data_IF_741298424018
#
_entry.id   IF_741298424018
#
_cell.length_a   1.000
_cell.length_b   1.000
_cell.length_c   1.000
_cell.angle_alpha   90.00
_cell.angle_beta   90.00
_cell.angle_gamma   90.00
#
_symmetry.space_group_name_H-M   'P 1'
#
loop_
_entity.id
_entity.type
_entity.pdbx_description
1 polymer ?
#
# COMPACT_ATOMS: atom_id res chain seq x y z
N UNK A 1 -4.87 -5.43 -29.21
CA UNK A 1 -5.71 -5.27 -27.77
C UNK A 1 -5.14 -4.81 -26.57
N UNK A 2 -5.41 -3.55 -26.29
CA UNK A 2 -4.77 -3.08 -24.91
C UNK A 2 -4.76 -4.09 -23.54
N UNK A 3 -3.44 -4.65 -23.08
CA UNK A 3 -3.70 -5.49 -22.12
C UNK A 3 -3.84 -4.64 -20.86
N UNK A 4 -4.80 -4.48 -20.60
CA UNK A 4 -5.53 -3.84 -19.52
C UNK A 4 -5.81 -4.19 -18.73
N UNK A 5 -5.48 -4.04 -17.25
CA UNK A 5 -5.84 -4.61 -15.79
C UNK A 5 -6.94 -3.80 -15.40
N UNK A 6 -7.08 -4.02 -14.78
CA UNK A 6 -8.43 -3.49 -13.56
C UNK A 6 -8.52 -4.16 -12.56
N UNK A 7 -8.82 -3.62 -11.27
CA UNK A 7 -9.62 -3.95 -10.35
C UNK A 7 -11.12 -3.45 -9.81
N UNK A 8 -12.17 -3.78 -9.95
CA UNK A 8 -13.35 -3.53 -9.02
C UNK A 8 -13.88 -3.74 -7.96
N UNK A 9 -15.05 -3.19 -7.45
CA UNK A 9 -15.88 -3.41 -6.32
C UNK A 9 -16.72 -4.10 -6.83
N UNK A 10 -17.24 -5.69 -6.39
CA UNK A 10 -18.31 -6.25 -6.42
C UNK A 10 -19.22 -6.77 -5.14
N UNK A 11 -20.16 -6.39 -4.36
CA UNK A 11 -20.43 -6.32 -3.65
C UNK A 11 -19.26 -5.97 -2.39
N UNK A 12 -18.91 -7.25 -1.64
CA UNK A 12 -18.10 -6.97 -1.24
C UNK A 12 -16.82 -7.75 -1.21
N UNK A 13 -16.91 -8.12 -2.38
CA UNK A 13 -15.55 -8.65 -3.43
C UNK A 13 -14.37 -8.13 -4.05
N UNK A 14 -13.21 -7.77 -4.24
CA UNK A 14 -12.94 -6.95 -5.20
C UNK A 14 -12.43 -8.39 -6.28
N UNK A 15 -12.56 -7.77 -7.63
CA UNK A 15 -12.40 -8.64 -8.89
C UNK A 15 -11.27 -8.37 -9.81
N UNK A 16 -10.31 -9.03 -9.80
CA UNK A 16 -9.33 -8.74 -10.75
C UNK A 16 -9.19 -8.88 -12.40
N UNK A 17 -9.67 -8.09 -13.09
CA UNK A 17 -9.50 -8.42 -14.13
C UNK A 17 -8.21 -7.79 -15.13
N UNK A 18 -8.55 -9.00 -16.21
CA UNK A 18 -7.38 -9.08 -17.50
C UNK A 18 -7.93 -8.76 -18.96
N UNK A 19 -8.08 -7.34 -19.78
CA UNK A 19 -9.02 -7.58 -20.82
C UNK A 19 -10.18 -7.61 -20.85
N UNK A 20 -10.48 -6.97 -19.89
CA UNK A 20 -12.29 -7.40 -19.16
C UNK A 20 -12.42 -8.91 -18.77
N UNK A 21 -11.93 -10.02 -19.01
CA UNK A 21 -11.92 -11.34 -18.33
C UNK A 21 -11.68 -11.04 -16.66
N UNK A 22 -12.55 -12.19 -15.68
CA UNK A 22 -12.24 -11.60 -14.44
C UNK A 22 -11.26 -13.06 -14.40
N UNK A 23 -9.85 -12.69 -13.58
CA UNK A 23 -8.72 -13.82 -13.77
C UNK A 23 -8.69 -14.06 -12.18
N UNK A 24 -9.02 -13.50 -10.94
CA UNK A 24 -9.19 -13.22 -9.76
C UNK A 24 -10.22 -12.53 -9.21
N UNK A 25 -10.55 -12.97 -7.63
CA UNK A 25 -11.43 -12.30 -6.95
C UNK A 25 -10.73 -12.63 -5.51
N UNK A 26 -11.17 -11.56 -4.99
CA UNK A 26 -11.19 -11.92 -2.98
C UNK A 26 -12.18 -11.31 -2.42
N UNK A 27 -12.64 -11.80 -1.30
CA UNK A 27 -13.50 -11.25 -0.40
C UNK A 27 -12.63 -9.79 0.49
N UNK A 28 -13.09 -9.09 0.58
CA UNK A 28 -12.42 -7.66 1.28
C UNK A 28 -12.42 -8.04 2.98
N UNK A 29 -13.21 -8.46 3.59
CA UNK A 29 -13.34 -9.19 4.33
C UNK A 29 -12.37 -9.99 4.99
N UNK A 30 -11.51 -10.81 3.99
CA UNK A 30 -11.12 -11.45 4.45
C UNK A 30 -9.14 -11.13 4.45
N UNK A 31 -9.10 -10.05 3.94
CA UNK A 31 -7.70 -9.47 3.72
C UNK A 31 -7.20 -8.74 5.31
N UNK A 32 -6.49 -9.55 5.19
CA UNK A 32 -5.29 -9.58 6.70
C UNK A 32 -4.37 -8.27 6.90
N UNK A 33 -3.70 -8.08 5.77
CA UNK A 33 -2.67 -6.82 5.43
C UNK A 33 -2.63 -6.63 4.02
N UNK A 34 -2.41 -5.33 3.61
CA UNK A 34 -2.25 -4.49 2.65
C UNK A 34 -1.15 -3.80 2.80
N UNK A 35 -0.27 -4.01 1.88
CA UNK A 35 1.39 -3.19 2.11
C UNK A 35 1.61 -2.75 0.35
N UNK A 36 1.56 -1.50 0.38
CA UNK A 36 1.26 -0.48 -0.24
C UNK A 36 3.08 -0.31 -0.46
N UNK A 37 4.11 -0.73 -1.84
CA UNK A 37 5.39 -0.73 -2.27
C UNK A 37 5.59 0.48 -2.99
N UNK A 38 6.23 1.32 -2.25
CA UNK A 38 6.40 2.99 -3.27
C UNK A 38 7.67 2.95 -3.99
N UNK A 39 8.05 4.03 -4.44
CA UNK A 39 9.32 4.68 -4.69
C UNK A 39 9.48 6.14 -4.51
N UNK A 40 10.47 6.65 -5.14
CA UNK A 40 10.73 8.00 -4.38
C UNK A 40 10.48 8.41 -2.79
N UNK A 41 8.99 9.61 -3.10
CA UNK A 41 9.12 10.04 -0.98
C UNK A 41 7.50 9.09 -1.25
N UNK A 42 6.75 8.59 -2.13
CA UNK A 42 5.34 7.70 -1.57
C UNK A 42 4.57 8.77 -1.75
N UNK A 43 4.20 10.15 -2.44
CA UNK A 43 3.73 11.00 -1.81
C UNK A 43 3.01 11.51 -2.86
N UNK A 44 3.01 10.78 -4.13
CA UNK A 44 2.26 10.70 -5.33
C UNK A 44 1.43 9.07 -5.38
N UNK A 45 0.21 9.27 -6.30
CA UNK A 45 -0.27 7.92 -7.11
C UNK A 45 0.50 7.22 -8.02
N UNK A 46 1.57 7.83 -8.18
CA UNK A 46 2.64 7.64 -9.45
C UNK A 46 3.58 6.98 -8.61
N UNK A 47 3.88 7.21 -7.25
CA UNK A 47 5.24 6.68 -6.80
C UNK A 47 4.85 5.04 -6.47
N UNK A 48 3.39 4.71 -6.24
CA UNK A 48 2.99 3.31 -5.97
C UNK A 48 3.87 2.03 -7.12
N UNK A 49 4.02 1.34 -6.76
CA UNK A 49 4.92 0.63 -7.77
C UNK A 49 3.66 -1.06 -7.91
N UNK A 50 3.47 -1.40 -6.49
CA UNK A 50 2.83 -2.51 -6.61
C UNK A 50 1.92 -2.61 -4.92
N UNK A 51 0.87 -3.47 -5.15
CA UNK A 51 0.20 -3.92 -3.33
C UNK A 51 0.96 -4.90 -3.43
N UNK A 52 0.89 -5.91 -2.08
CA UNK A 52 0.94 -6.65 -1.73
C UNK A 52 -0.28 -7.11 -0.71
N UNK A 53 -1.24 -7.71 -0.88
CA UNK A 53 -2.90 -8.21 -0.10
C UNK A 53 -2.29 -9.58 0.32
N UNK A 54 -2.13 -9.66 1.52
CA UNK A 54 -2.15 -11.16 2.82
C UNK A 54 -3.39 -11.55 3.22
N UNK A 55 -3.91 -12.34 2.66
CA UNK A 55 -5.25 -13.03 2.88
C UNK A 55 -4.74 -13.97 4.02
N UNK A 56 -5.67 -14.88 4.40
CA UNK A 56 -5.19 -16.02 5.19
C UNK A 56 -4.73 -17.37 4.80
N UNK A 57 -4.83 -17.79 3.47
CA UNK A 57 -3.96 -19.05 3.06
C UNK A 57 -3.44 -18.40 1.50
N UNK A 58 -3.43 -16.96 1.53
CA UNK A 58 -2.69 -16.23 0.23
C UNK A 58 -2.05 -15.02 0.33
N UNK A 59 -1.56 -14.74 -0.33
CA UNK A 59 -0.72 -13.51 -0.51
C UNK A 59 -0.95 -13.64 -2.42
N UNK A 60 -1.71 -11.64 -2.58
CA UNK A 60 -1.56 -11.09 -3.61
C UNK A 60 -1.03 -10.26 -4.02
N UNK A 61 0.10 -10.39 -5.07
CA UNK A 61 1.17 -9.06 -5.28
C UNK A 61 -0.06 -8.51 -6.68
N UNK A 62 -0.26 -7.63 -6.46
CA UNK A 62 -1.37 -6.41 -7.41
C UNK A 62 0.16 -5.29 -8.04
N UNK A 63 0.17 -5.21 -8.67
CA UNK A 63 0.40 -4.12 -10.01
C UNK A 63 -0.23 -2.56 -9.66
N UNK A 64 0.41 -1.85 -10.25
CA UNK A 64 -0.15 0.04 -9.73
C UNK A 64 -1.03 -0.67 -11.12
N UNK A 65 -0.57 -0.70 -12.38
CA UNK A 65 -1.59 -1.25 -13.23
C UNK A 65 -3.00 -1.64 -13.21
N UNK A 66 -3.54 -2.32 -11.68
CA UNK A 66 -4.00 -3.14 -11.81
C UNK A 66 -5.30 -1.96 -11.26
N UNK A 67 -4.77 -0.97 -10.68
CA UNK A 67 -5.45 0.25 -9.93
C UNK A 67 -6.01 -0.19 -8.60
N UNK A 68 -5.75 -1.12 -7.89
CA UNK A 68 -6.42 -1.65 -6.91
C UNK A 68 -5.94 -0.47 -5.43
N UNK A 69 -4.66 -0.26 -5.42
CA UNK A 69 -4.56 0.91 -4.52
C UNK A 69 -5.73 2.08 -4.76
N UNK A 70 -6.39 2.73 -6.01
CA UNK A 70 -7.46 3.30 -5.71
C UNK A 70 -8.83 2.90 -5.13
N UNK A 71 -8.83 1.35 -5.01
CA UNK A 71 -10.02 0.97 -4.38
C UNK A 71 -9.28 1.02 -3.00
N UNK A 72 -8.58 1.33 -2.41
CA UNK A 72 -8.15 1.26 -1.23
C UNK A 72 -8.04 2.88 -0.27
N UNK A 73 -7.79 3.47 -1.28
CA UNK A 73 -7.17 4.60 -0.99
C UNK A 73 -8.35 5.96 -1.55
N UNK A 74 -9.37 5.65 -2.06
CA UNK A 74 -10.17 6.34 -2.98
C UNK A 74 -11.98 6.09 -3.03
N UNK A 75 -11.60 4.91 -2.76
CA UNK A 75 -13.19 4.06 -2.39
C UNK A 75 -13.13 3.76 -0.75
N UNK A 76 -14.69 3.58 -0.40
CA UNK A 76 -14.91 2.93 0.37
C UNK A 76 -13.93 2.94 1.91
N UNK A 77 -13.42 4.40 1.85
CA UNK A 77 -12.05 4.78 2.38
C UNK A 77 -12.74 4.13 4.05
N UNK A 78 -13.91 4.77 4.86
CA UNK A 78 -13.73 4.52 5.95
C UNK A 78 -13.75 3.30 6.14
N UNK A 79 -13.95 2.04 5.36
CA UNK A 79 -13.81 0.38 5.65
C UNK A 79 -12.55 0.00 5.59
N UNK A 80 -11.77 0.64 4.85
CA UNK A 80 -10.20 0.70 5.03
C UNK A 80 -9.48 1.15 6.34
N UNK A 81 -9.72 2.48 6.47
CA UNK A 81 -9.79 3.31 8.15
C UNK A 81 -10.09 2.37 8.99
N UNK A 82 -11.21 1.93 9.00
CA UNK A 82 -11.67 1.01 10.34
C UNK A 82 -11.24 -0.09 10.68
N UNK A 83 -10.92 -0.56 9.44
CA UNK A 83 -10.03 -1.88 9.66
C UNK A 83 -8.50 -1.84 10.17
N UNK A 84 -7.88 -0.48 9.60
CA UNK A 84 -6.30 -0.60 10.19
C UNK A 84 -5.59 -1.33 9.72
N UNK A 85 -5.23 -1.68 8.57
CA UNK A 85 -4.51 -2.84 8.01
C UNK A 85 -3.99 -2.73 6.81
N UNK A 86 -3.40 -0.74 6.64
CA UNK A 86 -2.80 -0.69 5.32
C UNK A 86 -1.92 -0.04 5.76
N UNK A 87 -0.42 -0.52 5.14
CA UNK A 87 0.98 -0.60 5.25
C UNK A 87 1.86 -0.16 4.47
N UNK A 88 2.81 0.34 4.33
CA UNK A 88 3.70 1.31 3.37
C UNK A 88 4.95 0.97 3.87
N UNK A 89 5.82 0.61 2.59
CA UNK A 89 7.24 0.05 2.44
C UNK A 89 7.69 1.12 1.11
N UNK A 90 8.95 1.32 1.44
CA UNK A 90 9.95 1.85 0.27
C UNK A 90 10.86 0.68 -0.35
N UNK A 91 10.73 0.82 -1.46
CA UNK A 91 10.95 -0.69 -2.44
C UNK A 91 12.64 -0.85 -2.39
N UNK A 92 13.21 0.26 -1.75
CA UNK A 92 14.73 0.01 -1.72
C UNK A 92 14.96 -1.42 -0.10
N UNK A 93 13.93 -1.27 0.72
CA UNK A 93 13.68 -2.27 2.03
C UNK A 93 12.46 -2.92 1.58
N UNK A 94 11.99 -3.04 0.29
CA UNK A 94 11.13 -4.92 0.32
C UNK A 94 11.53 -5.49 -0.74
N UNK A 95 12.56 -6.03 -0.45
CA UNK A 95 13.01 -6.97 -1.68
C UNK A 95 12.41 -8.03 -2.00
N UNK A 96 12.16 -8.11 -3.09
CA UNK A 96 11.13 -9.11 -3.85
C UNK A 96 12.05 -10.32 -4.24
N UNK A 97 12.10 -11.79 -4.43
CA UNK A 97 12.72 -12.41 -4.77
C UNK A 97 12.44 -12.31 -5.90
N UNK A 98 13.83 -13.05 -7.05
CA UNK A 98 14.34 -12.42 -8.31
C UNK A 98 12.78 -13.65 -9.25
N UNK A 99 12.18 -14.86 -8.64
CA UNK A 99 10.90 -15.19 -9.52
C UNK A 99 9.77 -14.46 -9.60
N UNK A 100 9.44 -13.36 -8.93
CA UNK A 100 8.38 -12.61 -8.37
C UNK A 100 9.00 -11.26 -9.18
N UNK A 101 9.93 -10.63 -9.04
CA UNK A 101 10.76 -9.76 -10.01
C UNK A 101 10.57 -9.71 -11.43
N UNK A 102 10.01 -10.90 -11.96
CA UNK A 102 9.97 -11.29 -13.76
C UNK A 102 8.95 -10.80 -14.43
N UNK A 103 8.92 -9.55 -13.99
CA UNK A 103 7.82 -8.88 -16.00
C UNK A 103 8.97 -8.46 -16.85
N UNK A 104 8.87 -8.82 -18.14
CA UNK A 104 9.68 -9.11 -19.43
C UNK A 104 10.59 -7.48 -19.20
N UNK A 105 11.98 -8.01 -18.18
CA UNK A 105 12.92 -7.29 -18.04
C UNK A 105 13.97 -6.81 -18.87
N UNK A 106 13.72 -7.20 -20.07
CA UNK A 106 14.54 -6.65 -21.21
C UNK A 106 14.90 -5.36 -21.55
N UNK A 107 13.39 -4.96 -21.38
CA UNK A 107 12.67 -3.73 -22.58
C UNK A 107 12.33 -2.61 -21.61
N UNK A 108 12.23 -2.30 -20.47
CA UNK A 108 11.38 -1.39 -19.77
C UNK A 108 11.44 -1.50 -18.28
N UNK A 109 12.27 -0.51 -18.34
CA UNK A 109 13.48 0.01 -17.05
C UNK A 109 12.34 0.43 -15.99
N UNK A 110 11.21 0.73 -15.99
CA UNK A 110 9.69 0.85 -15.04
C UNK A 110 8.77 -0.67 -14.64
N UNK A 111 8.83 -1.54 -15.25
CA UNK A 111 7.74 -2.47 -14.48
C UNK A 111 7.99 -2.97 -13.54
N UNK A 112 6.75 -2.98 -12.40
CA UNK A 112 7.24 -3.71 -11.34
C UNK A 112 6.77 -4.92 -11.42
N UNK A 113 6.84 -6.19 -10.32
CA UNK A 113 6.04 -7.40 -10.42
C UNK A 113 4.84 -7.55 -11.74
N UNK A 114 4.84 -8.56 -11.42
CA UNK A 114 2.77 -9.21 -12.45
C UNK A 114 2.58 -9.43 -11.29
N UNK A 115 1.33 -9.39 -11.61
CA UNK A 115 0.23 -9.91 -11.19
C UNK A 115 0.14 -11.60 -10.88
N UNK A 116 0.49 -11.83 -9.21
CA UNK A 116 0.22 -13.15 -9.05
C UNK A 116 -0.59 -13.52 -7.59
N UNK A 117 -1.21 -14.39 -7.68
CA UNK A 117 -1.62 -15.20 -6.52
C UNK A 117 -0.76 -16.09 -6.03
N UNK A 118 0.07 -16.41 -4.59
CA UNK A 118 0.95 -17.18 -4.03
C UNK A 118 0.03 -17.67 -2.69
N UNK A 119 0.82 -19.06 -2.11
CA UNK A 119 0.55 -19.79 -1.13
C UNK A 119 1.01 -18.27 0.38
N UNK A 120 0.57 -18.04 1.08
CA UNK A 120 1.18 -17.19 1.98
C UNK A 120 1.95 -17.24 2.80
N UNK A 121 2.36 -18.91 2.82
CA UNK A 121 3.75 -19.29 3.59
C UNK A 121 5.20 -18.59 2.73
N UNK A 122 4.87 -18.69 1.40
CA UNK A 122 5.79 -18.39 0.59
C UNK A 122 6.49 -16.70 0.49
N UNK A 123 5.28 -15.74 0.89
CA UNK A 123 5.68 -14.26 1.23
C UNK A 123 5.38 -14.07 2.38
N UNK A 124 4.74 -13.98 3.13
CA UNK A 124 4.09 -13.51 4.43
C UNK A 124 5.61 -13.48 5.52
N UNK A 125 6.82 -14.91 5.20
CA UNK A 125 7.96 -14.56 6.15
C UNK A 125 9.00 -13.92 5.90
N UNK A 126 8.99 -13.44 4.83
CA UNK A 126 9.90 -11.74 3.05
C UNK A 126 9.03 -10.54 4.06
N UNK A 127 7.88 -10.74 4.23
CA UNK A 127 7.04 -9.19 4.56
C UNK A 127 7.18 -9.17 6.06
N UNK A 128 7.35 -10.07 6.60
CA UNK A 128 7.20 -9.93 8.09
C UNK A 128 8.56 -9.22 8.65
N UNK A 129 9.61 -9.22 8.07
CA UNK A 129 11.14 -8.53 7.85
C UNK A 129 11.18 -6.50 7.44
N UNK A 130 9.92 -6.70 6.43
CA UNK A 130 9.72 -5.31 5.87
C UNK A 130 9.45 -4.36 7.08
N UNK A 131 10.47 -3.64 6.87
CA UNK A 131 10.38 -2.07 7.90
C UNK A 131 8.85 -1.33 7.97
N UNK A 132 7.62 -1.70 7.94
CA UNK A 132 6.17 -1.28 7.41
C UNK A 132 6.29 -0.12 8.50
N UNK A 133 5.71 1.00 7.59
CA UNK A 133 4.95 2.42 8.43
C UNK A 133 3.74 1.86 7.94
N UNK A 134 3.00 2.05 9.32
CA UNK A 134 1.47 2.22 9.39
C UNK A 134 1.10 1.49 10.81
N UNK A 135 -0.71 0.95 10.88
CA UNK A 135 -1.38 1.31 9.83
C UNK A 135 -1.89 2.63 9.82
N UNK A 136 -1.67 2.66 8.70
CA UNK A 136 -3.00 4.22 8.44
C UNK A 136 -2.80 4.16 6.40
N UNK A 137 -4.08 5.15 6.01
CA UNK A 137 -4.43 4.92 4.55
C UNK A 137 -3.56 6.37 4.22
N UNK A 138 -3.38 6.37 2.95
CA UNK A 138 -3.12 7.47 2.10
C UNK A 138 -3.28 8.94 2.76
N UNK A 139 -4.56 9.19 2.97
CA UNK A 139 -5.16 10.46 3.78
C UNK A 139 -4.38 10.51 5.25
N UNK A 140 -4.44 9.82 5.93
CA UNK A 140 -3.80 9.58 7.58
C UNK A 140 -2.90 10.09 7.38
N UNK A 141 -1.87 9.21 6.58
CA UNK A 141 -0.37 9.47 6.27
C UNK A 141 0.24 10.85 6.02
N UNK A 142 -0.87 11.64 4.66
CA UNK A 142 -0.90 13.41 4.90
C UNK A 142 -0.99 13.95 5.80
N UNK A 143 -2.09 13.84 5.99
CA UNK A 143 -2.15 14.19 7.52
C UNK A 143 -1.14 14.38 8.28
N UNK A 144 -0.29 13.21 8.89
CA UNK A 144 0.63 13.44 10.02
C UNK A 144 2.11 13.91 9.52
N UNK A 145 2.20 13.92 8.20
CA UNK A 145 3.18 14.79 7.46
C UNK A 145 2.76 16.14 7.45
N UNK A 146 1.73 16.57 7.54
CA UNK A 146 1.20 18.15 7.93
C UNK A 146 1.40 18.55 9.30
N UNK A 147 1.23 17.82 10.36
CA UNK A 147 1.69 17.72 11.59
C UNK A 147 3.23 17.89 12.06
N UNK A 148 3.89 16.88 11.41
CA UNK A 148 5.42 16.91 11.52
C UNK A 148 6.20 18.18 11.16
N UNK A 149 5.45 18.53 9.93
CA UNK A 149 5.96 19.80 9.40
C UNK A 149 5.98 20.81 9.69
N UNK A 150 5.08 21.16 10.49
CA UNK A 150 4.78 22.34 11.63
C UNK A 150 6.32 22.66 12.70
N UNK A 151 6.58 23.96 12.21
CA UNK A 151 7.95 24.52 12.29
C UNK A 151 8.19 24.84 14.18
N UNK A 152 6.81 24.95 14.50
CA UNK A 152 7.27 25.62 16.20
C UNK A 152 6.30 25.36 17.04
N UNK A 153 6.37 23.94 17.52
CA UNK A 153 5.77 22.77 18.79
C UNK A 153 6.64 22.77 19.98
N UNK A 154 7.38 24.11 20.60
CA UNK A 154 8.36 24.00 21.73
C UNK A 154 9.08 25.51 21.98
N UNK A 155 7.77 26.49 22.55
CA UNK A 155 8.43 27.21 24.02
C UNK A 155 7.62 27.53 24.35
N UNK A 156 6.78 27.23 25.80
CA UNK A 156 6.15 27.38 26.55
C UNK A 156 7.25 28.23 27.38
N UNK A 157 6.99 29.22 27.37
CA UNK A 157 7.03 30.59 28.02
C UNK A 157 6.42 29.86 29.40
N UNK A 158 7.61 29.19 30.20
CA UNK A 158 7.02 29.49 31.87
C UNK A 158 8.25 30.04 32.88
N UNK A 159 7.85 31.77 32.46
CA UNK A 159 8.74 32.51 33.27
C UNK A 159 7.98 33.90 33.27
N UNK A 160 6.84 33.91 33.71
CA UNK A 160 6.74 34.86 34.79
C UNK A 160 5.66 34.69 35.98
N UNK A 161 5.89 34.25 36.89
CA UNK A 161 5.06 35.45 37.93
C UNK A 161 6.84 34.65 39.42
N UNK A 162 7.43 35.27 39.48
CA UNK A 162 8.33 35.70 41.09
C UNK A 162 9.02 36.62 40.82
N UNK A 163 8.47 38.07 41.06
CA UNK A 163 9.59 39.40 41.70
C UNK A 163 8.65 40.43 42.02
N UNK A 164 8.09 40.79 43.05
CA UNK A 164 7.40 42.00 43.91
C UNK A 164 7.11 41.15 45.07
N UNK A 165 8.17 41.11 46.54
CA UNK A 165 8.67 41.94 47.11
C UNK A 165 6.99 43.14 47.61
#
# INVERSE_FOLDING_TARGET
>A
MSNTWRTAWQGQDIVVFRNEAEVDRFNASQVQRVVFVYEGSGESPGDLLYAVVELADDCLILPAETGFAGRVNFERVDYWSARGLVYWVHQSRAPLPMRLRRGRWWLRLSAGPAFARLPRAELSPLIEHWPLEGPQTWEQRKWRRIERSRPFGGRDESSTDQRRA
#
